data_IF_196007813181
#
_entry.id   IF_196007813181
#
_cell.length_a   1.000
_cell.length_b   1.000
_cell.length_c   1.000
_cell.angle_alpha   90.00
_cell.angle_beta   90.00
_cell.angle_gamma   90.00
#
_symmetry.space_group_name_H-M   'P 1'
#
loop_
_entity.id
_entity.type
_entity.pdbx_description
1 polymer ?
#
# COMPACT_ATOMS: atom_id res chain seq x y z
N UNK A 1 33.51 3.61 -58.16
CA UNK A 1 33.95 3.87 -57.43
C UNK A 1 33.34 5.23 -56.37
N UNK A 2 32.26 5.63 -55.47
CA UNK A 2 32.30 4.28 -54.09
C UNK A 2 30.58 4.49 -53.40
N UNK A 3 30.38 3.45 -52.99
CA UNK A 3 29.36 3.29 -51.99
C UNK A 3 30.26 3.69 -50.73
N UNK A 4 29.59 4.59 -50.01
CA UNK A 4 29.15 4.43 -48.26
C UNK A 4 28.34 5.26 -47.83
N UNK A 5 26.97 4.19 -47.49
CA UNK A 5 26.12 4.51 -46.40
C UNK A 5 26.67 4.95 -44.99
N UNK A 6 25.88 6.53 -44.77
CA UNK A 6 26.11 6.73 -43.53
C UNK A 6 25.36 5.48 -42.84
N UNK A 7 25.56 5.18 -42.18
CA UNK A 7 25.28 4.22 -41.07
C UNK A 7 24.60 5.09 -39.94
N UNK A 8 23.16 5.49 -39.67
CA UNK A 8 22.76 6.16 -38.47
C UNK A 8 23.11 5.16 -37.04
N UNK A 9 23.81 5.54 -36.88
CA UNK A 9 24.67 5.05 -35.11
C UNK A 9 23.80 5.79 -34.32
N UNK A 10 22.60 6.40 -34.15
CA UNK A 10 22.04 6.42 -33.12
C UNK A 10 21.82 5.40 -31.74
N UNK A 11 22.94 5.54 -31.28
CA UNK A 11 23.21 4.80 -29.95
C UNK A 11 23.00 6.04 -28.71
N UNK A 12 21.36 6.31 -28.43
CA UNK A 12 20.79 6.71 -27.41
C UNK A 12 21.29 5.78 -26.47
N UNK A 13 22.26 6.46 -25.61
CA UNK A 13 22.62 5.24 -25.06
C UNK A 13 21.42 4.78 -24.12
N UNK A 14 21.09 3.28 -24.11
CA UNK A 14 20.03 3.21 -23.73
C UNK A 14 20.19 2.62 -21.99
N UNK A 15 19.67 3.28 -21.20
CA UNK A 15 19.12 3.04 -19.88
C UNK A 15 19.59 1.39 -19.49
N UNK A 16 20.86 1.99 -18.42
CA UNK A 16 21.15 0.40 -17.79
C UNK A 16 20.10 0.24 -16.74
N UNK A 17 19.07 -0.92 -16.90
CA UNK A 17 17.95 -0.88 -15.54
C UNK A 17 19.02 -2.26 -14.66
N UNK A 18 18.81 -1.83 -13.32
CA UNK A 18 19.30 -3.45 -12.27
C UNK A 18 17.96 -3.78 -11.72
N UNK A 19 17.89 -4.64 -11.28
CA UNK A 19 16.63 -5.81 -10.89
C UNK A 19 17.31 -5.88 -9.65
N UNK A 20 16.88 -5.74 -8.34
CA UNK A 20 17.56 -6.45 -6.90
C UNK A 20 17.08 -7.95 -7.23
N UNK A 21 17.73 -8.59 -7.41
CA UNK A 21 16.72 -10.18 -6.76
C UNK A 21 17.49 -11.22 -6.92
N UNK A 22 16.95 -12.16 -5.46
CA UNK A 22 17.35 -13.96 -5.16
C UNK A 22 16.26 -14.21 -4.69
N UNK A 23 16.52 -15.75 -5.08
CA UNK A 23 15.08 -16.51 -3.95
C UNK A 23 15.03 -16.16 -2.55
N UNK A 24 16.53 -16.10 -1.85
CA UNK A 24 16.71 -15.68 -0.62
C UNK A 24 16.30 -14.50 -0.37
N UNK A 25 16.37 -13.56 -0.72
CA UNK A 25 15.91 -12.15 -0.69
C UNK A 25 14.24 -11.93 -0.75
N UNK A 26 13.55 -12.40 -1.80
CA UNK A 26 12.64 -12.70 -1.87
C UNK A 26 11.20 -13.63 -0.42
N UNK A 27 12.01 -14.42 -0.30
CA UNK A 27 11.24 -15.08 1.26
C UNK A 27 11.69 -14.51 2.25
N UNK A 28 12.64 -13.66 2.39
CA UNK A 28 12.81 -12.46 3.34
C UNK A 28 12.05 -11.83 3.49
N UNK A 29 12.02 -10.88 2.14
CA UNK A 29 10.95 -9.83 2.21
C UNK A 29 9.08 -10.42 2.13
N UNK A 30 8.73 -11.52 1.82
CA UNK A 30 7.53 -11.82 2.34
C UNK A 30 7.30 -12.62 3.34
N UNK A 31 8.15 -13.10 4.11
CA UNK A 31 8.09 -12.94 5.67
C UNK A 31 7.24 -12.47 6.64
N UNK A 32 7.27 -11.02 5.91
CA UNK A 32 7.09 -9.60 6.86
C UNK A 32 5.19 -9.78 6.63
N UNK A 33 4.73 -10.19 7.57
CA UNK A 33 3.20 -10.86 7.83
C UNK A 33 2.35 -9.24 7.82
N UNK A 34 2.87 -8.13 7.17
CA UNK A 34 2.11 -6.88 7.28
C UNK A 34 1.74 -6.77 5.44
N UNK A 35 3.02 -7.45 4.71
CA UNK A 35 2.86 -7.39 3.05
C UNK A 35 2.78 -8.86 2.72
N UNK A 36 2.65 -9.31 2.82
CA UNK A 36 2.72 -11.00 2.45
C UNK A 36 2.83 -11.59 0.84
N UNK A 37 4.02 -12.03 0.47
CA UNK A 37 3.73 -12.55 -0.95
C UNK A 37 3.93 -10.99 -2.36
N UNK A 38 4.12 -9.80 -1.59
CA UNK A 38 4.31 -8.66 -1.96
C UNK A 38 5.11 -9.10 -3.78
N UNK A 39 6.38 -9.41 -2.79
CA UNK A 39 7.40 -9.52 -3.25
C UNK A 39 7.93 -10.37 -4.66
N UNK A 40 7.43 -11.89 -4.34
CA UNK A 40 6.74 -12.78 -5.26
C UNK A 40 5.82 -12.25 -6.20
N UNK A 41 4.68 -11.64 -5.90
CA UNK A 41 3.68 -11.48 -7.11
C UNK A 41 4.33 -9.96 -8.54
N UNK A 42 5.13 -9.53 -7.42
CA UNK A 42 5.53 -8.39 -8.43
C UNK A 42 6.81 -9.38 -9.56
N UNK A 43 7.82 -10.24 -8.36
CA UNK A 43 8.51 -10.44 -9.50
C UNK A 43 7.77 -11.09 -10.55
N UNK A 44 7.00 -12.49 -10.48
CA UNK A 44 6.51 -13.25 -10.92
C UNK A 44 5.32 -12.16 -12.38
N UNK A 45 5.01 -11.17 -11.96
CA UNK A 45 4.90 -10.34 -12.95
C UNK A 45 5.81 -9.77 -13.83
N UNK A 46 6.81 -9.54 -13.25
CA UNK A 46 8.45 -9.06 -13.82
C UNK A 46 8.67 -10.12 -15.00
N UNK A 47 8.21 -11.36 -14.83
CA UNK A 47 8.78 -12.26 -15.14
C UNK A 47 7.93 -12.89 -16.36
N UNK A 48 6.65 -13.01 -16.24
CA UNK A 48 4.90 -12.62 -17.54
C UNK A 48 5.59 -12.01 -18.36
N UNK A 49 5.53 -10.41 -18.20
CA UNK A 49 5.52 -9.80 -18.77
C UNK A 49 6.90 -9.84 -19.62
N UNK A 50 8.25 -10.49 -19.64
CA UNK A 50 9.35 -10.73 -19.96
C UNK A 50 10.18 -9.80 -19.84
N UNK A 51 9.85 -8.92 -18.96
CA UNK A 51 10.78 -8.04 -18.48
C UNK A 51 12.15 -8.04 -18.34
N UNK A 52 12.34 -8.99 -17.43
CA UNK A 52 14.08 -9.77 -16.92
C UNK A 52 14.85 -9.42 -18.49
N UNK A 53 14.54 -9.40 -19.24
CA UNK A 53 15.51 -9.82 -20.64
C UNK A 53 16.02 -8.13 -20.75
N UNK A 54 15.72 -7.67 -20.58
CA UNK A 54 15.31 -5.89 -20.65
C UNK A 54 16.45 -5.21 -19.22
N UNK A 55 16.70 -6.32 -18.40
CA UNK A 55 17.70 -5.79 -16.88
C UNK A 55 18.38 -6.48 -16.31
N UNK A 56 19.52 -5.84 -15.85
CA UNK A 56 20.64 -6.75 -15.34
C UNK A 56 19.99 -6.98 -14.00
N UNK A 57 20.09 -8.58 -13.16
CA UNK A 57 19.64 -8.78 -12.20
C UNK A 57 21.02 -8.45 -11.28
N UNK A 58 20.69 -8.18 -10.12
CA UNK A 58 22.09 -7.97 -9.39
C UNK A 58 21.63 -8.66 -7.96
N UNK A 59 22.31 -9.49 -7.35
CA UNK A 59 22.17 -10.22 -5.76
C UNK A 59 22.16 -9.40 -4.69
N UNK A 60 21.01 -8.99 -4.04
CA UNK A 60 21.59 -8.21 -2.99
C UNK A 60 22.60 -8.71 -1.92
N UNK A 61 23.21 -7.66 -1.43
CA UNK A 61 24.40 -8.17 -0.66
C UNK A 61 24.22 -8.11 0.56
N UNK A 62 24.44 -8.18 1.67
CA UNK A 62 23.86 -8.28 3.44
C UNK A 62 24.43 -7.15 4.06
N UNK A 63 24.08 -5.83 4.64
CA UNK A 63 24.52 -4.90 5.27
C UNK A 63 25.51 -5.26 6.25
N UNK A 64 26.42 -4.60 6.43
CA UNK A 64 26.99 -4.52 7.95
C UNK A 64 26.97 -3.53 8.73
N UNK A 65 27.05 -3.95 9.96
CA UNK A 65 26.44 -2.94 11.27
C UNK A 65 27.14 -1.84 10.70
N UNK A 66 28.55 -1.24 10.86
CA UNK A 66 28.66 -0.60 9.94
C UNK A 66 28.50 0.04 9.50
N UNK A 67 27.70 -0.40 8.20
CA UNK A 67 26.59 0.10 6.89
C UNK A 67 25.50 0.76 7.76
N UNK A 68 24.84 0.16 8.40
CA UNK A 68 23.69 0.66 9.38
C UNK A 68 24.24 1.46 10.50
N UNK A 69 25.15 1.71 10.63
CA UNK A 69 25.43 3.25 11.39
C UNK A 69 25.83 4.44 11.27
N UNK A 70 26.11 4.17 9.99
CA UNK A 70 25.80 5.50 9.27
C UNK A 70 24.82 6.79 9.05
N UNK A 71 23.27 5.71 9.63
CA UNK A 71 22.39 6.40 9.76
C UNK A 71 21.91 6.51 10.97
N UNK A 72 22.13 5.19 12.17
CA UNK A 72 21.40 4.77 13.48
C UNK A 72 22.27 4.82 14.31
N UNK A 73 22.42 4.97 15.42
CA UNK A 73 23.31 4.97 16.43
C UNK A 73 23.29 3.68 16.86
N UNK A 74 24.30 3.29 17.53
CA UNK A 74 24.36 1.90 18.12
C UNK A 74 24.12 1.32 18.82
N UNK A 75 23.57 1.98 20.00
CA UNK A 75 22.11 1.86 20.86
C UNK A 75 21.25 0.87 20.18
N UNK A 76 20.50 1.86 19.05
CA UNK A 76 19.82 1.29 18.31
C UNK A 76 19.65 -0.08 17.78
N UNK A 77 21.20 0.13 16.97
CA UNK A 77 21.21 -1.49 16.28
C UNK A 77 21.43 -2.57 16.90
N UNK A 78 22.20 -2.51 18.16
CA UNK A 78 22.02 -3.62 19.54
C UNK A 78 20.67 -3.74 19.86
N UNK A 79 19.91 -2.63 20.29
CA UNK A 79 18.56 -3.25 20.81
C UNK A 79 17.93 -4.00 19.41
N UNK A 80 17.92 -3.47 18.18
CA UNK A 80 17.65 -4.14 17.27
C UNK A 80 17.61 -5.52 16.91
N UNK A 81 19.12 -5.84 17.18
CA UNK A 81 19.92 -7.24 17.36
C UNK A 81 18.99 -8.33 18.72
N UNK A 82 18.95 -7.52 20.00
CA UNK A 82 18.70 -7.81 20.85
C UNK A 82 17.14 -8.26 20.77
N UNK A 83 15.83 -7.92 20.15
CA UNK A 83 14.81 -8.13 19.82
C UNK A 83 14.80 -9.35 18.75
N UNK A 84 15.42 -9.58 17.90
CA UNK A 84 15.77 -9.92 16.80
C UNK A 84 16.21 -12.10 17.82
N UNK A 85 16.55 -11.89 18.66
CA UNK A 85 17.19 -13.25 19.18
C UNK A 85 16.16 -13.51 20.21
N UNK A 86 16.03 -12.83 21.42
CA UNK A 86 15.11 -12.72 22.79
C UNK A 86 13.26 -12.98 22.33
N UNK A 87 13.40 -12.11 20.97
CA UNK A 87 11.95 -12.08 21.04
C UNK A 87 11.41 -10.62 21.42
N UNK A 88 10.16 -9.90 20.80
CA UNK A 88 9.26 -8.96 21.29
C UNK A 88 8.88 -8.86 22.54
N UNK A 89 10.05 -9.01 23.85
CA UNK A 89 9.87 -8.80 25.01
C UNK A 89 9.72 -7.49 25.55
N UNK A 90 8.55 -6.86 25.84
CA UNK A 90 8.19 -5.23 26.15
C UNK A 90 9.56 -5.07 26.79
N UNK A 91 10.51 -4.68 26.46
CA UNK A 91 11.89 -3.85 26.93
C UNK A 91 11.64 -2.52 26.93
N UNK A 92 11.26 -1.96 27.80
CA UNK A 92 10.44 -0.55 28.30
C UNK A 92 11.45 0.84 27.31
N UNK A 93 12.39 0.30 26.88
CA UNK A 93 13.43 1.15 25.90
C UNK A 93 12.66 1.27 24.31
N UNK A 94 12.07 0.45 23.78
CA UNK A 94 11.86 -0.13 22.89
C UNK A 94 10.70 1.36 22.51
N UNK A 95 9.75 1.74 23.10
CA UNK A 95 10.23 2.92 23.50
C UNK A 95 10.83 4.15 22.50
N UNK A 96 11.83 5.19 23.62
CA UNK A 96 12.62 5.48 23.11
C UNK A 96 13.26 5.71 21.51
N UNK A 97 13.62 4.39 21.37
CA UNK A 97 13.79 3.78 19.80
C UNK A 97 12.33 4.07 18.90
N UNK A 98 10.95 4.70 18.84
CA UNK A 98 9.77 4.51 17.86
C UNK A 98 9.85 3.13 17.65
N UNK A 99 9.97 1.73 18.53
CA UNK A 99 9.73 0.47 17.99
C UNK A 99 8.21 0.06 19.17
N UNK A 100 7.67 0.54 19.93
CA UNK A 100 6.63 1.20 20.35
C UNK A 100 5.36 0.97 19.61
N UNK A 101 5.85 1.93 18.52
CA UNK A 101 4.79 2.44 17.47
C UNK A 101 4.50 1.13 16.11
N UNK A 102 5.49 -0.13 16.43
CA UNK A 102 4.76 -1.54 15.97
C UNK A 102 3.79 -2.07 17.01
N UNK A 103 2.90 -1.63 17.57
CA UNK A 103 1.67 -2.57 17.60
C UNK A 103 1.65 -3.48 16.30
N UNK A 104 2.22 -4.21 15.61
CA UNK A 104 2.18 -4.34 14.57
C UNK A 104 0.96 -5.52 14.41
N UNK A 105 0.20 -6.02 15.59
CA UNK A 105 -0.74 -6.90 15.91
C UNK A 105 -2.06 -6.00 15.96
N UNK A 106 -2.12 -4.68 16.59
CA UNK A 106 -3.45 -4.02 16.88
C UNK A 106 -4.07 -3.39 15.70
N UNK A 107 -3.48 -2.78 14.86
CA UNK A 107 -3.86 -1.57 13.86
C UNK A 107 -4.46 -0.95 12.53
N UNK A 108 -4.22 -2.55 12.34
CA UNK A 108 -4.40 -3.04 10.46
C UNK A 108 -4.95 -4.06 10.76
N UNK A 109 -5.98 -4.43 11.42
CA UNK A 109 -6.70 -5.18 10.76
C UNK A 109 -7.60 -4.74 9.43
N UNK A 110 -7.38 -5.06 8.72
CA UNK A 110 -8.18 -5.31 7.43
C UNK A 110 -9.52 -5.35 7.98
N UNK A 111 -10.59 -4.47 7.93
CA UNK A 111 -11.82 -3.60 8.40
C UNK A 111 -12.80 -4.63 7.28
N UNK A 112 -12.79 -5.65 7.33
CA UNK A 112 -13.85 -6.62 6.55
C UNK A 112 -14.97 -5.67 6.37
N UNK A 113 -15.55 -4.90 5.33
CA UNK A 113 -16.44 -3.86 5.30
C UNK A 113 -18.29 -5.00 5.87
N UNK A 114 -18.31 -4.26 6.65
CA UNK A 114 -19.68 -5.26 7.57
C UNK A 114 -20.76 -4.05 7.04
N UNK A 115 -21.59 -4.92 6.23
CA UNK A 115 -23.31 -3.93 5.95
C UNK A 115 -23.71 -3.51 7.41
N UNK A 116 -23.85 -2.28 7.03
CA UNK A 116 -24.28 -1.05 8.46
C UNK A 116 -26.09 -1.87 8.49
N UNK A 117 -25.86 -1.92 9.68
CA UNK A 117 -27.27 -2.03 10.40
C UNK A 117 -27.75 -0.72 10.17
N UNK A 118 -29.25 -1.07 9.76
CA UNK A 118 -30.63 1.01 9.98
C UNK A 118 -29.36 1.15 11.53
N UNK A 119 -29.16 1.00 12.06
CA UNK A 119 -29.49 1.67 13.45
C UNK A 119 -27.93 2.14 13.26
N UNK A 120 -26.77 1.72 13.00
CA UNK A 120 -25.39 2.27 12.76
C UNK A 120 -25.99 3.50 11.30
N UNK A 121 -26.33 3.17 10.16
CA UNK A 121 -26.78 4.35 9.32
C UNK A 121 -27.17 5.49 10.00
N UNK A 122 -28.01 5.53 10.99
CA UNK A 122 -28.94 6.36 12.04
C UNK A 122 -28.03 7.21 12.64
N UNK A 123 -26.88 6.48 13.12
CA UNK A 123 -25.87 7.14 14.04
C UNK A 123 -25.28 8.43 13.38
N UNK A 124 -25.21 8.71 12.02
CA UNK A 124 -24.58 9.76 11.12
C UNK A 124 -25.35 10.02 10.28
N UNK A 125 -27.08 9.96 10.76
CA UNK A 125 -28.36 10.57 10.38
C UNK A 125 -28.89 11.47 11.20
N UNK A 126 -29.29 12.94 11.13
CA UNK A 126 -30.26 13.09 11.91
C UNK A 126 -31.81 12.82 11.59
N UNK A 127 -32.23 12.83 12.81
CA UNK A 127 -33.58 12.02 12.98
C UNK A 127 -34.58 12.68 11.74
N UNK A 128 -34.62 14.07 11.67
CA UNK A 128 -35.14 14.97 10.60
C UNK A 128 -35.14 14.27 9.21
N UNK A 129 -33.83 13.69 8.95
CA UNK A 129 -33.86 13.33 7.79
C UNK A 129 -33.72 11.45 7.58
N UNK A 130 -34.32 10.75 8.93
CA UNK A 130 -34.62 9.24 8.67
C UNK A 130 -35.98 9.87 8.59
N UNK A 131 -36.83 10.26 9.33
CA UNK A 131 -38.39 11.11 8.94
C UNK A 131 -38.43 11.43 7.40
N UNK A 132 -37.55 12.16 6.77
CA UNK A 132 -38.12 12.66 5.29
C UNK A 132 -38.24 11.56 4.17
N UNK A 133 -37.00 10.48 4.70
CA UNK A 133 -36.89 9.22 3.70
C UNK A 133 -38.19 8.27 4.03
N UNK A 134 -38.64 8.44 5.13
CA UNK A 134 -40.00 7.09 5.54
C UNK A 134 -41.06 8.00 4.61
N UNK A 135 -41.48 9.59 4.94
CA UNK A 135 -42.23 10.25 4.45
C UNK A 135 -41.75 10.02 2.38
N UNK A 136 -40.75 9.92 2.25
CA UNK A 136 -40.64 9.64 0.76
C UNK A 136 -41.05 8.09 0.23
N UNK A 137 -40.62 7.06 1.19
CA UNK A 137 -41.07 5.87 1.12
C UNK A 137 -42.76 5.58 0.36
N UNK A 138 -43.48 6.12 1.68
CA UNK A 138 -44.27 6.09 1.77
C UNK A 138 -45.77 6.60 0.54
N UNK A 139 -45.20 8.44 0.40
CA UNK A 139 -45.53 8.98 -0.12
C UNK A 139 -45.21 9.07 -2.03
N UNK A 140 -44.35 8.43 -1.93
CA UNK A 140 -43.27 8.23 -3.45
C UNK A 140 -42.40 9.83 -3.50
N UNK A 141 -41.56 9.18 -4.39
CA UNK A 141 -40.09 10.62 -4.79
C UNK A 141 -40.90 12.03 -5.38
N UNK A 142 -42.06 12.10 -4.53
CA UNK A 142 -42.34 13.87 -5.53
C UNK A 142 -41.63 15.15 -5.54
N UNK A 143 -40.43 14.48 -5.41
CA UNK A 143 -39.59 15.61 -5.82
C UNK A 143 -39.79 17.10 -4.28
N UNK A 144 -39.57 16.43 -3.62
CA UNK A 144 -39.84 16.95 -2.41
C UNK A 144 -38.93 18.39 -2.38
N UNK A 145 -38.95 19.91 -2.22
CA UNK A 145 -37.90 20.65 -2.30
C UNK A 145 -36.96 20.78 -1.41
N UNK A 146 -37.19 19.74 -0.12
CA UNK A 146 -36.46 19.59 1.08
C UNK A 146 -35.32 18.69 0.82
N UNK A 147 -35.51 17.48 -0.22
CA UNK A 147 -34.61 16.68 -0.59
C UNK A 147 -33.22 17.13 -0.90
N UNK A 148 -33.11 17.99 -1.79
CA UNK A 148 -32.16 18.78 -1.92
C UNK A 148 -31.15 19.35 -0.50
N UNK A 149 -31.75 19.34 0.47
CA UNK A 149 -30.83 20.08 1.88
C UNK A 149 -30.13 18.65 1.76
N UNK A 150 -30.83 17.90 1.63
CA UNK A 150 -30.04 15.99 2.08
C UNK A 150 -29.72 15.60 1.30
N UNK A 151 -29.13 15.98 -0.04
CA UNK A 151 -28.89 15.31 -1.30
C UNK A 151 -29.07 14.05 -1.83
N UNK A 152 -30.65 14.07 -2.18
CA UNK A 152 -31.31 13.29 -2.50
C UNK A 152 -31.92 13.67 -3.64
N UNK A 153 -31.61 14.74 -4.36
CA UNK A 153 -32.21 15.51 -5.63
C UNK A 153 -31.55 14.83 -7.08
N UNK A 154 -32.42 14.69 -7.76
CA UNK A 154 -32.23 13.96 -9.12
C UNK A 154 -31.10 14.49 -10.09
N UNK A 155 -29.91 15.44 -9.29
CA UNK A 155 -29.22 16.31 -10.21
C UNK A 155 -28.32 14.94 -10.53
N UNK A 156 -27.79 14.10 -10.01
CA UNK A 156 -26.52 12.81 -10.79
C UNK A 156 -27.12 11.70 -11.77
N UNK A 157 -28.35 12.39 -12.28
CA UNK A 157 -28.95 11.93 -13.95
C UNK A 157 -28.71 12.47 -14.71
N UNK A 158 -28.15 13.75 -14.87
CA UNK A 158 -27.56 14.92 -15.75
C UNK A 158 -25.76 14.71 -15.86
N UNK A 159 -25.40 14.47 -15.96
CA UNK A 159 -24.03 14.07 -16.41
C UNK A 159 -23.86 13.47 -17.68
N UNK A 160 -24.12 13.93 -18.77
CA UNK A 160 -23.91 13.14 -19.98
C UNK A 160 -22.78 12.25 -20.43
N UNK A 161 -23.33 11.15 -20.96
CA UNK A 161 -22.56 10.38 -21.55
C UNK A 161 -21.78 10.75 -23.02
#
# INVERSE_FOLDING_TARGET
MSCSGDSDDDSSCKRKVAYVYSPEYIQTCDSLSKVPNRASMVHSLIEAYGLLKHMSVVKPQVATIEDMAKFHTDSYLEHLHKISQDGDNDDPQSGDYGLEAYGLLKHMSVVKPQVATIEDMAKFHTDSYLEHLHKISQDGDNDDPQSGDYGLDRQWCYTDC
#
